data_IF_578943442904
#
_entry.id   IF_578943442904
#
_cell.length_a   1.000
_cell.length_b   1.000
_cell.length_c   1.000
_cell.angle_alpha   90.00
_cell.angle_beta   90.00
_cell.angle_gamma   90.00
#
_symmetry.space_group_name_H-M   'P 1'
#
loop_
_entity.id
_entity.type
_entity.pdbx_description
1 polymer ?
#
# COMPACT_ATOMS: atom_id res chain seq x y z
N UNK A 1 -5.87 -13.31 -42.31
CA UNK A 1 -5.64 -12.49 -41.32
C UNK A 1 -5.51 -13.69 -39.93
N UNK A 2 -4.15 -13.63 -39.53
CA UNK A 2 -3.91 -14.87 -38.90
C UNK A 2 -3.51 -14.23 -37.24
N UNK A 3 -4.76 -14.76 -36.58
CA UNK A 3 -5.14 -13.94 -35.32
C UNK A 3 -3.94 -14.87 -34.27
N UNK A 4 -2.59 -14.40 -34.10
CA UNK A 4 -2.13 -14.75 -33.10
C UNK A 4 -2.75 -15.12 -31.56
N UNK A 5 -2.68 -16.58 -31.42
CA UNK A 5 -3.19 -16.94 -30.41
C UNK A 5 -2.16 -16.91 -29.66
N UNK A 6 -2.01 -15.31 -28.68
CA UNK A 6 -1.21 -15.47 -27.59
C UNK A 6 -1.67 -16.15 -26.43
N UNK A 7 -0.87 -16.83 -25.53
CA UNK A 7 -1.13 -17.39 -24.60
C UNK A 7 -2.16 -15.90 -23.78
N UNK A 8 -3.12 -15.99 -23.48
CA UNK A 8 -3.57 -14.73 -22.12
C UNK A 8 -2.78 -15.15 -21.26
N UNK A 9 -2.21 -14.52 -20.35
CA UNK A 9 -1.54 -14.47 -19.19
C UNK A 9 -2.77 -14.86 -18.35
N UNK A 10 -2.55 -16.16 -16.90
CA UNK A 10 -3.51 -16.47 -16.43
C UNK A 10 -3.89 -15.14 -15.63
N UNK A 11 -3.00 -14.17 -15.75
CA UNK A 11 -3.38 -12.88 -15.06
C UNK A 11 -4.78 -12.01 -15.72
N UNK A 12 -4.62 -12.26 -16.72
CA UNK A 12 -5.61 -11.57 -18.14
C UNK A 12 -6.92 -12.72 -18.16
N UNK A 13 -6.74 -13.96 -17.61
CA UNK A 13 -7.71 -14.65 -17.59
C UNK A 13 -8.46 -14.33 -16.73
N UNK A 14 -8.10 -14.31 -15.40
CA UNK A 14 -8.96 -13.86 -14.06
C UNK A 14 -9.71 -12.28 -14.25
N UNK A 15 -9.19 -11.67 -14.40
CA UNK A 15 -10.31 -10.25 -14.67
C UNK A 15 -11.48 -10.62 -16.19
N UNK A 16 -10.71 -10.86 -17.14
CA UNK A 16 -11.95 -11.33 -18.72
C UNK A 16 -12.67 -12.59 -18.36
N UNK A 17 -12.55 -13.41 -17.23
CA UNK A 17 -13.57 -14.03 -16.70
C UNK A 17 -15.12 -13.51 -16.00
N UNK A 18 -15.20 -12.16 -15.71
CA UNK A 18 -15.53 -11.58 -15.11
C UNK A 18 -16.27 -10.18 -15.94
N UNK A 19 -16.29 -10.99 -17.66
CA UNK A 19 -16.88 -10.07 -18.20
C UNK A 19 -18.75 -10.26 -18.24
N UNK A 20 -19.08 -11.53 -17.78
CA UNK A 20 -19.90 -11.78 -17.37
C UNK A 20 -21.41 -11.37 -16.77
N UNK A 21 -20.41 -10.42 -15.90
CA UNK A 21 -21.29 -9.21 -14.95
C UNK A 21 -21.56 -8.28 -15.77
N UNK A 22 -22.95 -7.79 -15.26
CA UNK A 22 -23.34 -5.99 -15.64
C UNK A 22 -22.05 -5.28 -16.53
N UNK A 23 -22.34 -4.24 -16.89
CA UNK A 23 -21.63 -3.31 -17.27
C UNK A 23 -21.07 -2.39 -16.63
N UNK A 24 -22.25 -1.99 -15.64
CA UNK A 24 -21.95 -1.00 -14.73
C UNK A 24 -21.34 -1.77 -13.30
N UNK A 25 -20.84 -2.60 -12.80
CA UNK A 25 -20.07 -3.57 -12.45
C UNK A 25 -18.45 -3.48 -12.80
N UNK A 26 -18.14 -3.49 -13.97
CA UNK A 26 -16.56 -3.10 -14.60
C UNK A 26 -15.89 -2.18 -14.05
N UNK A 27 -16.55 -1.08 -14.15
CA UNK A 27 -15.66 0.04 -13.28
C UNK A 27 -15.21 -0.32 -12.15
N UNK A 28 -16.10 -0.58 -10.73
CA UNK A 28 -15.72 -0.75 -9.86
C UNK A 28 -14.85 -1.95 -9.58
N UNK A 29 -15.24 -3.14 -10.33
CA UNK A 29 -14.37 -4.29 -10.75
C UNK A 29 -12.62 -4.06 -11.24
N UNK A 30 -12.67 -3.04 -11.78
CA UNK A 30 -11.17 -2.42 -12.31
C UNK A 30 -10.42 -1.95 -10.75
N UNK A 31 -11.09 -0.79 -10.40
CA UNK A 31 -10.75 -0.37 -9.16
C UNK A 31 -10.27 -1.78 -8.05
N UNK A 32 -11.33 -1.83 -7.92
CA UNK A 32 -11.21 -3.55 -7.00
C UNK A 32 -9.81 -4.71 -6.99
N UNK A 33 -10.00 -4.77 -8.32
CA UNK A 33 -8.77 -5.80 -8.50
C UNK A 33 -7.43 -5.27 -9.13
N UNK A 34 -7.26 -4.12 -9.12
CA UNK A 34 -6.27 -3.39 -10.42
C UNK A 34 -5.82 -3.73 -11.42
N UNK A 35 -6.99 -4.35 -11.93
CA UNK A 35 -6.79 -4.88 -13.57
C UNK A 35 -7.71 -4.09 -14.17
N UNK A 36 -7.85 -3.18 -15.42
CA UNK A 36 -8.49 -2.85 -16.46
C UNK A 36 -9.11 -4.26 -17.33
N UNK A 37 -10.32 -4.68 -17.99
CA UNK A 37 -10.36 -5.06 -18.84
C UNK A 37 -9.85 -4.91 -20.21
N UNK A 38 -9.37 -5.66 -21.19
CA UNK A 38 -8.59 -5.61 -22.78
C UNK A 38 -10.01 -4.79 -23.10
N UNK A 39 -9.28 -3.58 -23.71
CA UNK A 39 -10.13 -2.33 -24.96
C UNK A 39 -10.77 -1.68 -23.47
N UNK A 40 -10.92 -1.93 -22.05
CA UNK A 40 -11.84 -0.75 -21.04
C UNK A 40 -11.01 0.53 -21.82
N UNK A 41 -11.81 1.50 -21.44
CA UNK A 41 -11.88 3.18 -22.19
C UNK A 41 -10.90 3.22 -19.97
N UNK A 42 -10.27 4.20 -20.41
CA UNK A 42 -9.78 5.10 -18.87
C UNK A 42 -10.80 5.84 -18.72
N UNK A 43 -10.87 5.76 -17.27
CA UNK A 43 -11.38 6.91 -17.12
C UNK A 43 -10.54 8.52 -16.13
N UNK A 44 -10.82 9.50 -16.70
CA UNK A 44 -10.21 10.79 -16.58
C UNK A 44 -10.35 11.18 -14.84
N UNK A 45 -9.46 10.52 -14.36
CA UNK A 45 -9.04 10.33 -12.76
C UNK A 45 -8.63 12.03 -12.75
N UNK A 46 -7.98 12.58 -11.79
CA UNK A 46 -7.74 13.85 -11.29
C UNK A 46 -6.62 13.56 -9.86
N UNK A 47 -5.17 14.57 -9.84
CA UNK A 47 -4.39 14.40 -8.28
C UNK A 47 -5.69 14.86 -7.86
N UNK A 48 -6.44 16.05 -7.79
CA UNK A 48 -7.26 16.31 -6.86
C UNK A 48 -9.12 15.66 -6.62
N UNK A 49 -9.20 14.35 -7.27
CA UNK A 49 -10.16 13.63 -7.18
C UNK A 49 -9.15 12.38 -5.38
N UNK A 50 -8.04 12.06 -6.63
CA UNK A 50 -7.57 11.00 -4.95
C UNK A 50 -7.30 11.82 -3.97
N UNK A 51 -6.98 13.70 -3.52
CA UNK A 51 -7.10 13.86 -2.55
C UNK A 51 -8.38 14.39 -1.90
N UNK A 52 -9.63 14.48 -2.63
CA UNK A 52 -10.85 14.51 -2.13
C UNK A 52 -11.37 13.32 -0.99
N UNK A 53 -11.07 12.43 -2.48
CA UNK A 53 -11.57 10.95 -1.82
C UNK A 53 -11.28 10.81 -0.44
N UNK A 54 -10.07 10.60 -0.28
CA UNK A 54 -8.87 10.20 0.92
C UNK A 54 -9.22 11.29 1.93
N UNK A 55 -9.45 12.28 1.86
CA UNK A 55 -10.36 13.70 3.15
C UNK A 55 -11.45 13.28 3.52
N UNK A 56 -12.33 12.84 2.11
CA UNK A 56 -13.94 12.44 2.54
C UNK A 56 -14.15 11.03 3.44
N UNK A 57 -13.21 9.80 2.80
CA UNK A 57 -13.17 9.04 3.57
C UNK A 57 -13.34 9.18 5.08
N UNK A 58 -12.29 9.82 5.39
CA UNK A 58 -11.72 9.84 6.70
C UNK A 58 -12.19 10.71 7.16
N UNK A 59 -12.93 11.60 6.61
CA UNK A 59 -14.40 12.00 7.48
C UNK A 59 -15.22 11.63 7.85
N UNK A 60 -15.75 10.78 6.49
CA UNK A 60 -16.96 9.95 7.03
C UNK A 60 -17.22 8.88 7.92
N UNK A 61 -15.97 7.92 7.64
CA UNK A 61 -15.46 6.93 8.51
C UNK A 61 -15.04 7.84 10.28
N UNK A 62 -15.11 8.69 10.36
CA UNK A 62 -14.63 9.64 12.02
C UNK A 62 -16.45 9.71 12.20
N UNK A 63 -17.09 10.20 11.07
CA UNK A 63 -18.22 10.64 11.62
C UNK A 63 -19.43 9.54 11.71
N UNK A 64 -18.99 8.42 10.92
CA UNK A 64 -19.57 7.12 11.39
C UNK A 64 -19.43 6.08 12.33
N UNK A 65 -18.00 6.51 12.84
CA UNK A 65 -17.77 5.89 14.14
C UNK A 65 -17.78 6.61 15.52
N UNK A 66 -18.00 7.99 15.29
CA UNK A 66 -18.70 9.22 16.25
C UNK A 66 -20.43 8.37 16.83
N UNK A 67 -20.21 8.95 15.30
CA UNK A 67 -22.01 8.06 15.75
C UNK A 67 -22.44 6.34 16.52
N UNK A 68 -21.84 6.07 15.81
CA UNK A 68 -21.69 3.90 16.30
C UNK A 68 -21.72 4.52 17.78
N UNK A 69 -20.90 5.26 18.77
CA UNK A 69 -20.31 5.39 19.76
C UNK A 69 -21.87 6.09 20.71
N UNK A 70 -21.85 7.09 20.22
CA UNK A 70 -23.29 7.82 20.60
C UNK A 70 -24.27 7.03 20.41
N UNK A 71 -24.42 6.51 19.51
CA UNK A 71 -26.05 5.65 19.45
C UNK A 71 -25.98 4.24 20.53
N UNK A 72 -25.03 3.68 20.10
CA UNK A 72 -24.37 2.51 21.69
C UNK A 72 -24.89 1.20 20.94
N UNK A 73 -25.24 0.32 21.56
CA UNK A 73 -25.76 -0.75 21.42
C UNK A 73 -25.67 -1.69 20.15
N UNK A 74 -26.36 -2.08 19.15
CA UNK A 74 -25.95 -2.80 17.78
C UNK A 74 -25.40 -1.64 17.34
N UNK A 75 -25.67 -0.57 17.21
CA UNK A 75 -24.84 0.48 16.14
C UNK A 75 -23.10 0.79 16.50
N UNK A 76 -22.90 0.14 17.23
CA UNK A 76 -21.63 -0.58 17.95
C UNK A 76 -20.86 -1.01 16.44
N UNK A 77 -21.77 -1.52 15.89
CA UNK A 77 -21.18 -2.59 14.61
C UNK A 77 -20.78 -1.39 13.53
N UNK A 78 -20.93 -0.65 13.70
CA UNK A 78 -20.29 0.44 12.35
C UNK A 78 -19.18 1.20 12.82
N UNK A 79 -18.73 0.71 13.72
CA UNK A 79 -17.41 0.94 14.18
C UNK A 79 -16.28 0.00 13.03
N UNK A 80 -16.45 -1.10 12.67
CA UNK A 80 -15.91 -1.68 11.54
C UNK A 80 -15.75 -1.10 10.64
N UNK A 81 -16.80 -0.62 9.99
CA UNK A 81 -16.71 0.35 9.06
C UNK A 81 -15.97 1.72 8.68
N UNK A 82 -16.73 2.37 10.19
CA UNK A 82 -16.41 3.40 10.51
C UNK A 82 -14.49 3.81 10.46
N UNK A 83 -13.70 2.55 11.20
CA UNK A 83 -12.24 2.46 11.47
C UNK A 83 -11.83 2.16 10.19
N UNK A 84 -12.34 1.17 8.72
CA UNK A 84 -12.20 1.00 7.71
C UNK A 84 -11.95 2.13 6.70
N UNK A 85 -12.71 3.02 6.56
CA UNK A 85 -13.11 4.60 6.20
C UNK A 85 -11.68 5.43 6.68
N UNK A 86 -11.82 5.76 7.68
CA UNK A 86 -10.45 6.15 8.85
C UNK A 86 -9.57 5.85 8.31
N UNK A 87 -8.93 4.68 8.42
CA UNK A 87 -8.22 4.13 7.64
C UNK A 87 -7.69 4.22 6.49
N UNK A 88 -8.79 4.04 5.46
CA UNK A 88 -8.25 4.08 3.70
C UNK A 88 -7.66 5.59 3.75
N UNK A 89 -8.72 6.58 4.12
CA UNK A 89 -7.70 7.99 4.50
C UNK A 89 -6.46 8.00 4.07
N UNK A 90 -6.80 7.85 5.86
CA UNK A 90 -5.03 7.89 6.40
C UNK A 90 -4.06 7.47 5.20
N UNK A 91 -4.27 6.19 4.91
CA UNK A 91 -3.23 5.34 4.40
C UNK A 91 -3.14 6.18 2.42
N UNK A 92 -4.22 6.05 1.70
CA UNK A 92 -4.29 7.00 0.71
C UNK A 92 -3.59 8.58 0.87
N UNK A 93 -3.80 9.65 2.00
CA UNK A 93 -2.99 10.37 2.03
C UNK A 93 -1.56 10.41 2.37
N UNK A 94 -1.05 9.21 2.85
CA UNK A 94 0.63 9.01 2.79
C UNK A 94 0.95 7.97 1.84
N UNK A 95 -0.21 7.32 1.09
CA UNK A 95 0.56 6.19 -0.07
C UNK A 95 0.47 6.93 -1.19
N UNK A 96 -0.66 7.56 -1.96
CA UNK A 96 -0.79 8.70 -3.18
C UNK A 96 -0.31 10.14 -2.83
N UNK A 97 -1.09 10.63 -2.00
CA UNK A 97 -1.08 12.20 -2.10
C UNK A 97 0.41 12.81 -1.36
N UNK A 98 1.01 12.12 -0.04
CA UNK A 98 2.71 12.68 0.61
C UNK A 98 3.64 12.44 -0.46
N UNK A 99 3.68 10.69 -1.21
CA UNK A 99 4.42 9.76 -1.85
C UNK A 99 4.58 11.07 -3.20
N UNK A 100 3.83 11.40 -4.08
CA UNK A 100 3.66 12.38 -5.00
C UNK A 100 4.18 13.60 -5.11
N UNK A 101 3.57 14.54 -3.67
CA UNK A 101 4.23 15.28 -3.77
C UNK A 101 5.26 15.39 -3.26
N UNK A 102 6.20 14.25 -2.80
CA UNK A 102 7.78 14.00 -2.69
C UNK A 102 8.10 14.13 -3.90
N UNK A 103 8.29 13.66 -4.74
CA UNK A 103 8.47 13.69 -6.17
C UNK A 103 7.66 14.78 -7.18
N UNK A 104 6.92 16.01 -6.50
CA UNK A 104 6.74 16.60 -7.51
C UNK A 104 5.94 16.46 -8.20
N UNK A 105 5.01 15.70 -8.15
CA UNK A 105 3.88 15.11 -9.08
C UNK A 105 1.99 15.67 -8.75
N UNK A 106 2.57 15.87 -7.52
CA UNK A 106 0.87 16.29 -7.01
C UNK A 106 0.22 17.01 -7.80
N UNK A 107 0.84 18.25 -7.82
CA UNK A 107 0.07 19.62 -8.30
C UNK A 107 1.19 20.00 -9.31
N UNK A 108 2.01 18.88 -9.69
CA UNK A 108 3.43 19.71 -10.19
C UNK A 108 4.03 21.24 -9.86
N UNK A 109 3.11 21.76 -8.31
CA UNK A 109 3.94 23.24 -8.29
C UNK A 109 4.11 22.81 -6.33
N UNK A 110 5.95 23.23 -6.60
CA UNK A 110 6.82 22.90 -5.35
C UNK A 110 5.91 23.36 -4.25
N UNK A 111 5.57 24.34 -4.29
CA UNK A 111 5.08 25.15 -2.84
C UNK A 111 4.34 24.30 -2.48
N UNK A 112 2.93 24.33 -3.19
CA UNK A 112 1.55 23.63 -2.86
C UNK A 112 2.14 21.81 -2.44
N UNK A 113 2.53 21.46 -3.36
CA UNK A 113 3.30 19.91 -3.14
C UNK A 113 4.27 19.91 -1.73
N UNK A 114 4.62 20.41 -0.75
CA UNK A 114 5.61 20.88 -0.03
C UNK A 114 4.43 21.57 0.96
N UNK A 115 3.50 21.91 0.80
CA UNK A 115 2.56 22.56 1.72
C UNK A 115 2.26 21.65 2.29
N UNK A 116 1.36 20.65 1.43
CA UNK A 116 0.74 19.30 1.44
C UNK A 116 1.28 17.79 1.88
N UNK A 117 2.50 18.41 2.01
CA UNK A 117 3.66 17.04 2.35
C UNK A 117 3.46 17.59 4.16
N UNK A 118 3.80 18.42 4.40
CA UNK A 118 3.49 19.08 5.40
C UNK A 118 2.65 19.26 6.67
N UNK A 119 1.58 18.59 5.69
CA UNK A 119 -0.07 19.22 6.46
C UNK A 119 -0.24 17.31 6.72
N UNK A 120 0.31 16.69 5.45
CA UNK A 120 0.08 15.32 5.79
C UNK A 120 0.63 14.79 6.75
N UNK A 121 2.03 15.15 7.02
CA UNK A 121 2.81 14.73 8.07
C UNK A 121 2.34 14.81 8.98
N UNK A 122 2.36 15.93 9.41
CA UNK A 122 1.75 16.57 10.59
C UNK A 122 0.40 15.92 11.20
N UNK A 123 -0.59 15.69 10.01
CA UNK A 123 -1.97 15.05 10.45
C UNK A 123 -1.33 13.74 10.79
N UNK A 124 -0.76 13.05 10.04
CA UNK A 124 -0.62 11.34 10.56
C UNK A 124 0.89 11.07 11.43
N UNK A 125 1.30 12.15 11.72
CA UNK A 125 2.56 12.30 12.37
C UNK A 125 3.59 11.44 12.21
N UNK A 126 3.71 10.94 10.53
CA UNK A 126 4.93 10.36 10.07
C UNK A 126 5.83 10.67 9.76
N UNK A 127 6.88 9.78 9.01
CA UNK A 127 8.51 11.08 8.73
C UNK A 127 8.09 12.41 8.22
N UNK A 128 9.11 13.36 8.35
CA UNK A 128 8.93 14.35 8.07
C UNK A 128 9.27 14.75 6.59
N UNK A 129 8.60 15.04 5.77
CA UNK A 129 8.38 15.92 4.17
C UNK A 129 9.59 15.67 3.89
N UNK A 130 10.24 16.78 4.26
CA UNK A 130 11.48 17.04 3.65
C UNK A 130 12.56 15.36 4.06
N UNK A 131 12.88 15.13 4.61
CA UNK A 131 13.86 14.20 4.58
C UNK A 131 13.17 12.73 4.10
N UNK A 132 11.72 12.69 3.94
CA UNK A 132 11.12 11.34 3.32
C UNK A 132 11.79 11.92 1.42
N UNK A 133 10.89 12.95 1.17
CA UNK A 133 11.16 13.67 -0.24
C UNK A 133 12.77 13.59 -0.68
N UNK A 134 13.76 13.82 0.05
CA UNK A 134 14.98 14.09 -0.06
C UNK A 134 15.41 11.76 0.26
N UNK A 135 15.13 11.24 0.97
CA UNK A 135 15.67 9.65 1.24
C UNK A 135 14.88 8.66 0.05
N UNK A 136 13.28 9.16 -0.18
CA UNK A 136 12.24 8.29 -0.89
C UNK A 136 13.34 8.51 -2.35
N UNK A 137 13.34 9.69 -2.79
CA UNK A 137 13.99 9.72 -4.47
C UNK A 137 15.07 9.52 -4.72
N UNK A 138 16.10 9.40 -3.16
CA UNK A 138 17.48 9.26 -4.04
C UNK A 138 17.89 7.72 -3.51
N UNK A 139 17.19 7.06 -2.18
CA UNK A 139 17.38 5.71 -1.94
C UNK A 139 16.54 4.66 -2.39
N UNK A 140 15.24 4.92 -2.73
CA UNK A 140 13.99 3.75 -2.96
C UNK A 140 13.89 3.24 -4.48
N UNK A 141 13.67 5.12 -5.74
CA UNK A 141 13.98 4.41 -6.75
C UNK A 141 15.26 4.98 -7.37
N UNK A 142 16.42 4.66 -6.81
CA UNK A 142 17.71 4.60 -7.12
C UNK A 142 18.67 3.59 -6.69
N UNK A 143 20.23 3.46 -6.63
CA UNK A 143 21.19 2.41 -7.09
C UNK A 143 21.03 1.59 -5.77
N UNK A 144 20.59 2.19 -4.43
CA UNK A 144 19.78 1.24 -3.03
C UNK A 144 18.81 0.78 -3.25
N UNK A 145 18.16 0.31 -4.17
CA UNK A 145 17.08 -0.14 -4.10
C UNK A 145 17.03 -1.92 -3.68
N UNK A 146 16.12 -2.18 -2.61
CA UNK A 146 16.53 -3.74 -2.49
C UNK A 146 17.88 -4.10 -1.47
N UNK A 147 18.74 -2.83 -1.63
CA UNK A 147 20.30 -2.89 -0.70
C UNK A 147 20.11 -2.92 0.58
N UNK A 148 20.95 -3.74 1.63
CA UNK A 148 21.12 -3.47 2.86
C UNK A 148 20.85 -1.89 3.23
N UNK A 149 20.72 -0.79 2.32
CA UNK A 149 20.70 0.96 2.71
C UNK A 149 19.14 1.26 2.41
N UNK A 150 18.18 -0.03 1.64
CA UNK A 150 16.96 0.15 1.83
C UNK A 150 16.17 0.18 2.87
N UNK A 151 15.01 1.29 3.14
CA UNK A 151 13.81 1.39 4.35
C UNK A 151 13.40 -0.13 4.53
N UNK A 152 13.14 -0.85 2.95
CA UNK A 152 12.15 -2.05 3.00
C UNK A 152 13.06 -3.18 3.64
N UNK A 153 14.12 -3.17 3.06
CA UNK A 153 15.32 -4.62 3.82
C UNK A 153 15.29 -4.20 5.12
N UNK A 154 15.30 -2.86 5.53
CA UNK A 154 16.06 -2.90 6.77
C UNK A 154 14.87 -3.40 7.74
N UNK A 155 13.26 -3.10 7.38
CA UNK A 155 11.98 -3.27 7.70
C UNK A 155 11.56 -4.91 8.45
N UNK A 156 12.35 -5.89 6.98
CA UNK A 156 12.34 -7.04 7.21
C UNK A 156 13.18 -7.83 7.94
N UNK A 157 14.98 -7.59 7.78
CA UNK A 157 15.91 -8.26 8.36
C UNK A 157 15.48 -7.50 9.77
N UNK A 158 15.24 -6.85 10.08
CA UNK A 158 15.68 -6.01 11.87
C UNK A 158 14.10 -6.31 12.49
N UNK A 159 13.24 -5.81 11.39
CA UNK A 159 11.93 -5.07 12.46
C UNK A 159 10.64 -6.39 12.31
N UNK A 160 10.78 -7.48 11.59
CA UNK A 160 9.94 -8.54 11.51
C UNK A 160 10.97 -9.61 11.42
N UNK A 161 12.05 -9.50 11.51
CA UNK A 161 13.09 -10.80 11.73
C UNK A 161 13.05 -11.70 10.87
N UNK A 162 12.89 -11.17 9.07
CA UNK A 162 12.70 -12.16 8.36
C UNK A 162 14.46 -12.04 7.81
N UNK A 163 14.97 -13.56 7.23
CA UNK A 163 16.08 -14.08 7.05
C UNK A 163 16.40 -14.68 5.95
N UNK A 164 17.53 -14.30 5.02
CA UNK A 164 17.80 -15.81 3.96
C UNK A 164 17.90 -17.16 4.31
N UNK A 165 17.14 -17.93 4.06
CA UNK A 165 17.16 -19.49 4.06
C UNK A 165 15.96 -19.81 5.29
N UNK A 166 15.18 -18.87 5.48
CA UNK A 166 13.91 -18.94 6.01
C UNK A 166 12.60 -19.75 5.30
N UNK A 167 12.02 -20.46 5.78
CA UNK A 167 10.92 -21.34 4.68
C UNK A 167 9.56 -19.91 4.90
N UNK A 168 8.75 -20.36 4.03
CA UNK A 168 7.64 -19.76 3.81
C UNK A 168 6.42 -19.37 5.22
N UNK A 169 6.45 -21.03 5.89
CA UNK A 169 5.98 -21.25 6.86
C UNK A 169 6.60 -20.22 8.65
N UNK A 170 7.67 -20.12 8.37
CA UNK A 170 8.64 -19.38 9.53
C UNK A 170 8.28 -18.13 9.54
N UNK A 171 8.33 -17.81 7.82
CA UNK A 171 8.30 -15.96 7.79
C UNK A 171 6.61 -15.35 8.09
N UNK A 172 5.36 -16.68 7.72
CA UNK A 172 4.29 -16.29 7.95
C UNK A 172 3.87 -16.23 9.27
N UNK A 173 4.47 -17.26 10.11
CA UNK A 173 4.27 -17.40 11.23
C UNK A 173 4.80 -16.06 12.47
N UNK A 174 6.05 -15.54 12.11
CA UNK A 174 6.52 -14.38 12.11
C UNK A 174 6.15 -12.77 12.26
N UNK A 175 5.39 -13.06 10.86
CA UNK A 175 4.73 -11.80 10.43
C UNK A 175 3.38 -11.74 11.28
N UNK A 176 2.47 -13.05 11.29
CA UNK A 176 1.18 -12.81 11.94
C UNK A 176 1.38 -12.70 13.66
N UNK A 177 2.57 -12.98 14.28
CA UNK A 177 2.50 -12.66 15.74
C UNK A 177 3.39 -11.43 15.56
N UNK A 178 4.15 -10.58 15.01
CA UNK A 178 4.16 -9.49 14.88
C UNK A 178 2.86 -8.38 14.84
N UNK A 179 1.90 -8.37 14.09
CA UNK A 179 1.06 -7.96 13.71
C UNK A 179 -0.11 -7.77 14.96
N UNK A 180 -0.24 -8.63 16.01
CA UNK A 180 -0.64 -9.04 17.01
C UNK A 180 -0.16 -8.89 18.26
N UNK A 181 1.37 -8.25 18.47
CA UNK A 181 2.48 -8.33 19.19
C UNK A 181 2.36 -6.42 19.61
N UNK A 182 1.81 -6.18 20.97
CA UNK A 182 1.38 -5.15 21.41
C UNK A 182 2.98 -4.12 21.42
N UNK A 183 4.18 -5.05 21.77
CA UNK A 183 5.23 -4.73 21.68
C UNK A 183 5.71 -4.11 20.35
N UNK A 184 5.77 -5.22 18.97
CA UNK A 184 6.06 -4.47 18.01
C UNK A 184 4.59 -3.05 17.86
N UNK A 185 3.82 -2.78 18.43
CA UNK A 185 2.91 -1.87 18.08
C UNK A 185 3.58 -0.95 18.80
N UNK A 186 4.08 -0.59 19.95
CA UNK A 186 4.44 0.06 20.47
C UNK A 186 5.86 0.75 20.06
N UNK A 187 6.88 -0.09 19.75
CA UNK A 187 8.19 0.38 19.44
C UNK A 187 7.69 0.87 17.81
N UNK A 188 7.11 0.60 17.15
CA UNK A 188 6.56 1.16 15.66
C UNK A 188 5.73 2.66 16.60
N UNK A 189 4.90 2.99 17.35
CA UNK A 189 4.56 3.92 17.53
C UNK A 189 5.84 4.90 18.10
N UNK A 190 6.53 4.66 18.99
CA UNK A 190 7.62 5.59 19.41
C UNK A 190 8.72 6.04 17.93
N UNK A 191 8.85 4.60 16.75
CA UNK A 191 9.37 5.08 16.07
C UNK A 191 8.78 6.33 15.34
N UNK A 192 8.01 5.81 14.75
CA UNK A 192 7.47 7.18 14.19
C UNK A 192 7.04 8.16 14.63
N UNK A 193 7.01 8.49 16.30
CA UNK A 193 7.05 9.76 16.33
C UNK A 193 8.40 10.52 16.24
N UNK A 194 9.55 9.83 17.11
CA UNK A 194 10.70 9.77 16.54
C UNK A 194 10.89 10.19 15.11
N UNK A 195 11.15 9.91 14.49
CA UNK A 195 10.63 9.82 13.05
C UNK A 195 10.36 11.02 12.64
N UNK A 196 9.02 11.55 12.72
CA UNK A 196 8.45 12.86 12.67
C UNK A 196 9.28 13.85 12.97
N UNK A 197 9.50 13.71 14.52
CA UNK A 197 10.21 14.69 15.33
C UNK A 197 11.79 15.47 14.49
N UNK A 198 12.56 14.26 14.14
CA UNK A 198 13.91 14.44 13.80
C UNK A 198 14.40 14.77 12.66
N UNK A 199 14.40 16.34 13.22
CA UNK A 199 14.96 17.60 11.41
C UNK A 199 13.81 18.05 10.92
N UNK A 200 12.56 17.62 11.27
CA UNK A 200 10.69 18.59 11.27
C UNK A 200 11.25 19.84 11.08
N UNK A 201 10.59 20.48 9.86
CA UNK A 201 10.54 21.63 9.39
C UNK A 201 9.75 22.38 9.83
N UNK A 202 9.90 23.87 10.37
CA UNK A 202 9.43 24.62 11.58
C UNK A 202 8.01 24.45 11.38
N UNK A 203 7.29 24.41 9.73
CA UNK A 203 5.82 24.51 10.05
C UNK A 203 5.14 22.99 10.54
N UNK A 204 6.29 21.74 9.88
CA UNK A 204 5.58 20.82 11.19
C UNK A 204 5.53 20.33 12.21
N UNK A 205 6.39 21.29 13.18
CA UNK A 205 6.48 21.63 14.33
C UNK A 205 5.84 22.73 15.39
N UNK A 206 5.22 23.45 14.04
CA UNK A 206 3.73 24.12 14.99
C UNK A 206 2.72 23.39 14.54
N UNK A 207 2.32 22.98 13.61
CA UNK A 207 1.16 22.57 13.03
C UNK A 207 0.67 21.08 13.79
N UNK A 208 1.60 20.40 14.25
CA UNK A 208 1.38 19.25 14.80
C UNK A 208 1.15 19.70 15.88
N UNK A 209 1.67 20.10 17.24
CA UNK A 209 1.56 20.60 18.54
C UNK A 209 0.04 21.27 18.66
N UNK A 210 -0.52 22.36 17.59
CA UNK A 210 -1.18 23.37 17.86
C UNK A 210 -2.52 21.68 17.14
N UNK A 211 -2.72 21.30 16.06
CA UNK A 211 -3.62 19.96 15.69
C UNK A 211 -3.52 19.19 17.07
N UNK A 212 -3.08 18.80 17.56
CA UNK A 212 -2.87 17.54 18.64
C UNK A 212 -2.93 18.33 20.04
N UNK A 213 -2.42 19.69 20.32
CA UNK A 213 -2.69 20.21 21.61
C UNK A 213 -4.40 20.74 21.57
N UNK A 214 -4.72 21.60 20.35
CA UNK A 214 -6.22 21.70 20.61
C UNK A 214 -6.99 20.89 20.66
N UNK A 215 -6.65 19.30 19.86
CA UNK A 215 -7.67 18.00 19.97
C UNK A 215 -7.69 17.54 21.88
N UNK A 216 -6.37 17.59 21.70
CA UNK A 216 -6.54 17.15 23.45
C UNK A 216 -7.04 17.91 23.95
N UNK A 217 -7.20 19.13 24.32
CA UNK A 217 -7.95 20.57 25.18
C UNK A 217 -9.72 19.88 24.71
N UNK A 218 -9.50 20.06 23.70
CA UNK A 218 -11.14 19.91 23.34
C UNK A 218 -11.54 18.82 23.95
N UNK A 219 -10.94 17.50 23.61
CA UNK A 219 -11.39 16.57 23.81
C UNK A 219 -11.88 16.14 25.98
N UNK A 220 -10.62 16.59 26.52
CA UNK A 220 -10.74 16.79 27.96
C UNK A 220 -11.95 17.73 28.09
N UNK A 221 -12.06 18.98 27.99
CA UNK A 221 -13.01 19.45 27.96
C UNK A 221 -14.58 18.96 27.60
N UNK A 222 -14.60 18.60 26.72
CA UNK A 222 -15.95 18.23 25.96
C UNK A 222 -16.06 16.20 26.67
N UNK A 223 -15.14 15.89 27.40
CA UNK A 223 -15.63 14.56 27.95
C UNK A 223 -15.48 13.50 26.64
N UNK A 224 -14.87 13.77 25.73
CA UNK A 224 -14.64 12.91 24.52
C UNK A 224 -13.24 12.21 24.33
N UNK A 225 -12.49 12.08 25.64
CA UNK A 225 -11.29 11.62 25.69
C UNK A 225 -11.51 10.22 25.08
N UNK A 226 -12.67 8.90 24.86
CA UNK A 226 -12.58 7.53 24.53
C UNK A 226 -12.85 7.82 23.44
N UNK A 227 -14.09 8.55 22.81
CA UNK A 227 -14.27 8.99 20.71
C UNK A 227 -13.09 9.10 20.67
N UNK A 228 -12.28 9.83 20.98
CA UNK A 228 -11.04 10.52 20.31
C UNK A 228 -9.71 9.19 19.99
N UNK A 229 -9.49 8.34 21.12
CA UNK A 229 -9.13 7.18 21.36
C UNK A 229 -9.35 6.15 20.22
N UNK A 230 -10.79 6.16 20.15
CA UNK A 230 -11.21 4.81 19.50
C UNK A 230 -11.40 5.08 17.98
N UNK A 231 -11.89 6.11 17.93
CA UNK A 231 -11.82 6.81 16.60
C UNK A 231 -11.23 7.30 15.65
N UNK A 232 -10.19 7.91 16.45
CA UNK A 232 -8.91 8.52 15.53
C UNK A 232 -7.53 7.66 15.87
N UNK A 233 -7.01 7.53 17.24
CA UNK A 233 -5.86 6.59 17.43
C UNK A 233 -5.65 5.21 17.27
N UNK A 234 -7.14 4.46 17.50
CA UNK A 234 -6.84 3.51 16.73
C UNK A 234 -6.54 2.90 15.54
N UNK A 235 -7.30 3.63 14.69
CA UNK A 235 -6.87 3.08 12.87
C UNK A 235 -5.59 3.85 13.15
N UNK A 236 -5.04 4.92 13.59
CA UNK A 236 -3.99 5.78 12.88
C UNK A 236 -2.90 4.61 13.65
N UNK A 237 -2.50 4.13 14.70
CA UNK A 237 -1.38 3.80 15.24
C UNK A 237 -1.98 2.11 14.81
N UNK A 238 -2.70 1.17 15.38
CA UNK A 238 -2.72 -0.05 15.30
C UNK A 238 -3.64 -0.87 13.82
N UNK A 239 -4.79 -0.31 13.14
CA UNK A 239 -4.74 -0.92 12.11
C UNK A 239 -4.03 -0.36 11.07
N UNK A 240 -3.45 1.26 11.06
CA UNK A 240 -2.51 1.30 9.94
C UNK A 240 -1.13 0.44 10.11
N UNK A 241 -0.54 0.63 11.13
CA UNK A 241 0.53 -0.08 11.45
C UNK A 241 0.49 -1.80 11.02
N UNK A 242 -1.03 -2.54 11.01
CA UNK A 242 -1.48 -3.60 10.30
C UNK A 242 -1.43 -4.08 8.95
N UNK A 243 -1.86 -2.49 8.07
CA UNK A 243 -2.17 -2.22 6.91
C UNK A 243 -0.52 -2.32 6.00
N UNK A 244 0.52 -1.45 7.06
CA UNK A 244 1.48 -1.13 6.54
C UNK A 244 2.31 -2.37 6.34
N UNK A 245 2.48 -3.18 7.12
CA UNK A 245 2.86 -4.17 7.56
C UNK A 245 2.71 -5.55 6.49
N UNK A 246 1.52 -5.68 6.37
CA UNK A 246 1.45 -6.55 5.40
C UNK A 246 1.40 -5.76 3.94
N UNK A 247 1.06 -4.44 3.63
CA UNK A 247 1.69 -3.95 2.55
C UNK A 247 3.33 -4.37 2.18
N UNK A 248 3.83 -3.67 3.36
CA UNK A 248 5.44 -3.99 2.95
C UNK A 248 6.31 -5.42 2.66
N UNK A 249 5.11 -6.67 3.29
CA UNK A 249 5.33 -8.27 2.82
C UNK A 249 4.97 -8.43 0.87
N UNK A 250 4.67 -7.34 0.49
CA UNK A 250 4.02 -7.33 -0.90
C UNK A 250 4.53 -6.68 -1.85
N UNK A 251 5.42 -5.23 -1.34
CA UNK A 251 5.72 -4.55 -2.32
C UNK A 251 7.31 -5.00 -3.60
N UNK A 252 8.19 -5.78 -2.86
CA UNK A 252 9.51 -5.80 -3.57
C UNK A 252 9.91 -7.31 -2.79
N UNK A 253 10.44 -7.84 -4.34
CA UNK A 253 11.27 -8.93 -3.85
C UNK A 253 12.65 -8.84 -3.99
N UNK A 254 13.14 -9.41 -3.30
CA UNK A 254 14.73 -9.44 -2.91
C UNK A 254 15.58 -10.26 -4.29
N UNK A 255 16.24 -9.14 -4.36
CA UNK A 255 17.57 -9.67 -5.65
C UNK A 255 17.91 -11.33 -6.02
N UNK A 256 17.84 -11.61 -7.04
CA UNK A 256 18.44 -13.42 -7.14
C UNK A 256 19.57 -12.99 -7.18
N UNK A 257 20.31 -14.35 -6.23
CA UNK A 257 21.70 -14.63 -5.90
C UNK A 257 22.46 -14.50 -6.60
N UNK A 258 22.19 -15.02 -8.04
CA UNK A 258 23.67 -15.01 -9.29
C UNK A 258 23.09 -13.64 -9.78
N UNK A 259 22.14 -12.41 -9.57
CA UNK A 259 22.26 -11.52 -10.28
C UNK A 259 23.72 -10.51 -10.29
N UNK A 260 24.60 -11.27 -10.87
CA UNK A 260 25.88 -9.83 -10.98
C UNK A 260 25.40 -8.47 -11.01
N UNK A 261 24.60 -8.32 -12.42
CA UNK A 261 24.30 -6.78 -12.88
C UNK A 261 22.98 -5.91 -11.96
N UNK A 262 23.60 -5.45 -10.98
CA UNK A 262 22.57 -4.43 -10.04
C UNK A 262 22.31 -2.83 -10.38
N UNK A 263 22.19 -2.97 -11.96
CA UNK A 263 21.33 -1.87 -12.34
C UNK A 263 20.69 -2.08 -13.76
N UNK A 264 19.94 -0.74 -14.45
CA UNK A 264 19.49 -1.08 -15.59
C UNK A 264 17.96 -1.76 -15.75
N UNK A 265 17.09 -1.67 -16.59
CA UNK A 265 15.64 -1.51 -16.59
C UNK A 265 15.24 -3.24 -15.85
N UNK A 266 16.43 -4.22 -16.37
CA UNK A 266 15.93 -5.74 -16.15
C UNK A 266 16.28 -6.00 -14.97
N UNK A 267 16.99 -5.50 -14.27
CA UNK A 267 17.00 -5.29 -12.66
C UNK A 267 16.27 -4.78 -11.92
N UNK A 268 15.75 -3.19 -11.96
CA UNK A 268 14.21 -3.06 -11.30
C UNK A 268 13.72 -3.61 -11.49
N UNK A 269 13.01 -3.57 -13.26
CA UNK A 269 11.44 -4.56 -13.40
C UNK A 269 11.79 -5.48 -12.40
N UNK A 270 13.03 -6.33 -12.51
CA UNK A 270 13.25 -7.78 -11.40
C UNK A 270 12.57 -7.91 -9.73
N UNK A 271 12.80 -6.59 -9.49
CA UNK A 271 12.25 -5.89 -8.12
C UNK A 271 10.66 -6.23 -7.64
N UNK A 272 10.01 -5.62 -9.00
CA UNK A 272 8.67 -5.33 -8.84
C UNK A 272 7.73 -5.94 -9.73
N UNK A 273 6.35 -6.33 -9.08
CA UNK A 273 5.12 -7.12 -9.14
C UNK A 273 3.94 -6.42 -9.13
N UNK A 274 3.12 -6.12 -10.44
CA UNK A 274 1.61 -5.91 -9.79
C UNK A 274 1.33 -7.02 -8.96
N UNK A 275 0.12 -6.70 -8.23
CA UNK A 275 -0.59 -7.74 -6.98
C UNK A 275 -2.31 -7.29 -7.15
N UNK A 276 -2.81 -8.04 -8.44
CA UNK A 276 -4.20 -7.74 -8.69
C UNK A 276 -4.88 -8.74 -7.72
N UNK A 277 -6.14 -8.46 -7.00
CA UNK A 277 -6.89 -9.34 -6.43
C UNK A 277 -8.32 -9.53 -6.97
N UNK A 278 -9.37 -10.56 -6.48
CA UNK A 278 -10.36 -11.14 -7.44
C UNK A 278 -10.28 -12.48 -7.59
N UNK A 279 -10.84 -13.25 -7.94
CA UNK A 279 -10.79 -14.55 -8.22
C UNK A 279 -11.93 -14.98 -9.83
N UNK A 280 -11.48 -15.90 -10.45
CA UNK A 280 -12.22 -15.99 -11.61
C UNK A 280 -13.50 -16.18 -11.12
N UNK A 281 -14.72 -15.45 -12.24
CA UNK A 281 -16.29 -15.80 -11.97
C UNK A 281 -16.43 -17.16 -12.74
N UNK A 282 -17.40 -17.78 -11.57
CA UNK A 282 -18.29 -18.68 -11.76
C UNK A 282 -18.01 -19.44 -13.27
N UNK A 283 -17.71 -20.75 -13.39
CA UNK A 283 -17.52 -21.01 -14.73
C UNK A 283 -19.21 -21.48 -15.27
N UNK A 284 -19.27 -20.94 -16.75
CA UNK A 284 -20.27 -21.04 -17.21
C UNK A 284 -20.71 -23.10 -17.54
N UNK A 285 -22.03 -23.14 -17.55
CA UNK A 285 -22.72 -24.51 -17.53
C UNK A 285 -22.94 -25.70 -16.20
N UNK A 286 -22.47 -24.88 -14.94
CA UNK A 286 -23.26 -25.20 -13.97
C UNK A 286 -24.52 -25.17 -13.74
N UNK A 287 -25.03 -26.82 -13.20
CA UNK A 287 -26.46 -26.87 -12.38
C UNK A 287 -26.76 -25.46 -11.83
N UNK A 288 -28.23 -25.22 -11.62
CA UNK A 288 -28.80 -24.25 -10.77
C UNK A 288 -28.27 -24.25 -9.27
N UNK A 289 -28.37 -25.15 -8.97
CA UNK A 289 -28.04 -25.35 -7.51
C UNK A 289 -26.13 -25.08 -7.28
N UNK A 290 -25.35 -25.68 -7.84
CA UNK A 290 -24.05 -25.59 -7.76
C UNK A 290 -23.68 -24.25 -8.80
N UNK A 291 -24.13 -23.29 -9.43
CA UNK A 291 -24.22 -22.18 -10.10
C UNK A 291 -24.21 -21.28 -8.58
N UNK A 292 -25.51 -21.41 -7.93
CA UNK A 292 -25.80 -20.45 -6.75
C UNK A 292 -24.85 -20.76 -6.02
N UNK A 293 -24.12 -21.63 -5.00
CA UNK A 293 -23.13 -21.99 -4.77
C UNK A 293 -22.04 -21.20 -4.66
N UNK A 294 -21.72 -21.83 -6.29
CA UNK A 294 -20.25 -20.66 -6.33
C UNK A 294 -20.09 -19.22 -6.55
N UNK A 295 -21.73 -18.63 -7.08
CA UNK A 295 -21.60 -17.28 -7.12
C UNK A 295 -22.26 -16.60 -5.70
N UNK A 296 -22.78 -17.25 -4.99
CA UNK A 296 -22.69 -16.70 -3.51
C UNK A 296 -21.26 -16.56 -2.70
N UNK A 297 -20.18 -17.92 -2.89
CA UNK A 297 -19.29 -18.02 -2.50
C UNK A 297 -18.33 -16.71 -3.36
N UNK A 298 -18.47 -16.95 -4.57
CA UNK A 298 -17.34 -16.35 -5.07
C UNK A 298 -17.80 -14.51 -4.59
N UNK A 299 -19.20 -14.14 -4.56
CA UNK A 299 -19.26 -12.98 -4.04
C UNK A 299 -18.68 -12.13 -3.01
N UNK A 300 -18.95 -13.73 -1.69
CA UNK A 300 -18.48 -13.67 -0.38
C UNK A 300 -17.40 -13.24 0.15
N UNK A 301 -16.31 -14.14 -1.32
CA UNK A 301 -14.78 -14.02 -1.30
C UNK A 301 -14.43 -12.34 -1.88
N UNK A 302 -15.25 -12.25 -2.70
CA UNK A 302 -14.86 -10.77 -3.28
C UNK A 302 -15.19 -9.93 -2.37
N UNK A 303 -16.40 -10.22 -1.13
CA UNK A 303 -16.47 -8.44 -0.16
C UNK A 303 -15.90 -8.94 0.68
N UNK A 304 -15.70 -10.03 1.33
CA UNK A 304 -15.35 -10.30 2.51
C UNK A 304 -13.50 -10.68 2.93
N UNK A 305 -12.55 -10.53 1.87
CA UNK A 305 -11.51 -11.36 1.19
C UNK A 305 -10.74 -10.21 0.45
N UNK A 306 -11.05 -10.23 -0.83
CA UNK A 306 -10.57 -9.06 -1.70
C UNK A 306 -10.73 -7.63 -1.71
N UNK A 307 -12.07 -7.28 -1.33
CA UNK A 307 -12.48 -5.88 -1.12
C UNK A 307 -11.81 -5.14 0.50
N UNK A 308 -11.70 -6.19 1.39
CA UNK A 308 -10.93 -5.35 2.67
C UNK A 308 -9.17 -5.37 2.32
N UNK A 309 -8.55 -6.12 1.75
CA UNK A 309 -7.84 -6.28 0.98
C UNK A 309 -7.23 -5.09 0.57
N UNK A 310 -7.98 -4.91 -1.11
CA UNK A 310 -7.76 -4.24 -1.29
C UNK A 310 -7.64 -2.66 -1.05
N UNK A 311 -9.06 -2.82 -0.29
CA UNK A 311 -9.59 -1.17 0.70
C UNK A 311 -8.44 -0.89 2.26
N UNK A 312 -7.74 -1.59 2.73
CA UNK A 312 -6.79 -1.75 3.54
C UNK A 312 -5.80 -1.51 3.43
N UNK A 313 -5.15 -2.74 2.94
CA UNK A 313 -3.94 -3.33 2.59
C UNK A 313 -2.98 -2.59 1.25
N UNK A 314 -3.39 -2.62 0.11
CA UNK A 314 -3.30 -2.66 -1.28
C UNK A 314 -4.03 -1.08 -1.41
N UNK A 315 -3.86 0.02 -0.72
CA UNK A 315 -4.15 1.37 -1.23
C UNK A 315 -3.59 2.04 -2.32
N UNK A 316 -4.29 2.61 -3.01
CA UNK A 316 -3.90 3.53 -3.97
C UNK A 316 -3.28 2.82 -4.83
N UNK A 317 -1.76 3.40 -5.64
CA UNK A 317 -0.98 2.52 -6.89
C UNK A 317 -0.45 1.53 -6.19
N UNK A 318 -0.66 0.86 -5.33
CA UNK A 318 0.47 -0.23 -4.65
C UNK A 318 -0.05 -1.67 -5.59
N UNK A 319 -1.13 -1.75 -5.95
CA UNK A 319 -1.74 -2.84 -7.14
C UNK A 319 -0.76 -2.75 -8.41
N UNK A 320 -0.15 -2.10 -8.87
CA UNK A 320 1.14 -1.34 -9.90
C UNK A 320 1.84 -0.61 -9.44
N UNK A 321 2.59 -1.22 -7.79
CA UNK A 321 3.66 -0.47 -7.93
C UNK A 321 4.69 -0.64 -8.67
N UNK A 322 4.80 -1.94 -9.50
CA UNK A 322 5.65 -2.19 -10.95
C UNK A 322 5.33 -0.74 -11.81
N UNK A 323 4.49 -0.03 -12.71
CA UNK A 323 4.50 0.59 -13.12
C UNK A 323 5.31 2.27 -12.45
N UNK A 324 4.85 2.32 -11.26
CA UNK A 324 5.28 3.55 -10.47
C UNK A 324 6.85 3.48 -10.43
N UNK A 325 7.46 2.39 -10.24
CA UNK A 325 9.03 2.19 -10.12
C UNK A 325 9.91 2.17 -11.75
N UNK A 326 8.71 1.95 -12.79
CA UNK A 326 9.30 2.27 -14.29
C UNK A 326 9.23 3.46 -14.34
N UNK A 327 8.26 4.47 -14.35
CA UNK A 327 7.86 5.35 -14.24
C UNK A 327 7.75 6.37 -12.58
N UNK A 328 8.94 6.98 -12.50
CA UNK A 328 8.47 7.20 -10.98
C UNK A 328 7.55 8.94 -10.83
N UNK A 329 8.44 9.30 -11.81
CA UNK A 329 8.13 10.74 -12.41
C UNK A 329 6.80 11.10 -13.48
N UNK A 330 5.83 10.28 -13.56
CA UNK A 330 4.76 9.82 -14.56
C UNK A 330 3.48 10.87 -14.01
N UNK A 331 3.62 12.16 -14.83
CA UNK A 331 2.97 13.27 -14.44
C UNK A 331 1.08 12.09 -14.68
N UNK A 332 0.58 11.13 -14.94
CA UNK A 332 -0.34 10.92 -15.25
C UNK A 332 -0.57 9.31 -14.15
N UNK A 333 0.21 9.58 -13.35
CA UNK A 333 -0.01 8.36 -11.46
C UNK A 333 -1.40 8.45 -11.18
N UNK A 334 -2.21 9.24 -11.65
CA UNK A 334 -3.45 9.45 -10.85
C UNK A 334 -4.53 8.63 -11.55
N UNK A 335 -3.77 8.13 -12.63
CA UNK A 335 -4.76 7.11 -14.01
C UNK A 335 -4.09 5.71 -13.73
N UNK A 336 -3.05 5.71 -12.32
CA UNK A 336 -1.78 4.52 -12.82
C UNK A 336 -2.06 3.05 -13.32
N UNK A 337 -3.62 2.61 -13.38
CA UNK A 337 -4.33 1.19 -13.77
C UNK A 337 -4.19 1.44 -15.34
N UNK A 338 -4.66 2.28 -15.88
CA UNK A 338 -5.05 2.38 -17.06
C UNK A 338 -3.76 2.95 -18.26
N UNK A 339 -3.33 3.75 -17.47
CA UNK A 339 -1.59 4.48 -18.03
C UNK A 339 -0.55 2.86 -18.10
N UNK A 340 -0.75 2.22 -17.12
CA UNK A 340 0.45 0.86 -16.92
C UNK A 340 -0.44 0.01 -18.25
N UNK A 341 -1.65 -0.19 -18.45
CA UNK A 341 -2.43 -1.00 -19.08
C UNK A 341 -2.24 -0.32 -21.05
N UNK A 342 -1.97 0.94 -20.64
CA UNK A 342 -1.54 1.47 -22.28
C UNK A 342 -0.09 1.41 -22.23
N UNK A 343 0.80 1.52 -21.49
CA UNK A 343 2.35 1.12 -21.39
C UNK A 343 2.40 -0.25 -21.71
N UNK A 344 1.67 -1.79 -21.44
CA UNK A 344 1.48 -2.86 -21.84
C UNK A 344 0.91 -2.96 -23.74
N UNK A 345 0.47 -1.90 -23.59
CA UNK A 345 -0.13 -2.67 -24.96
C UNK A 345 0.94 -1.52 -26.07
N UNK A 346 1.51 -0.51 -25.49
CA UNK A 346 2.79 0.36 -26.29
C UNK A 346 3.72 -0.62 -26.34
N UNK A 347 3.80 -2.00 -25.81
CA UNK A 347 5.17 -2.71 -25.86
C UNK A 347 6.29 -2.21 -24.52
N UNK A 348 5.45 -1.88 -23.74
CA UNK A 348 6.71 -1.48 -22.61
C UNK A 348 7.75 -0.67 -22.71
N UNK A 349 8.16 0.26 -24.24
CA UNK A 349 9.20 1.22 -24.24
C UNK A 349 10.70 0.78 -23.63
N UNK A 350 10.87 -0.70 -23.93
CA UNK A 350 12.01 -1.42 -23.96
C UNK A 350 12.60 -1.47 -22.12
N UNK A 351 11.26 -1.66 -21.39
CA UNK A 351 11.47 -2.45 -20.20
C UNK A 351 11.46 -3.64 -20.28
N UNK A 352 11.55 -5.11 -19.55
CA UNK A 352 11.03 -5.87 -19.80
C UNK A 352 9.24 -6.43 -19.51
N UNK A 353 8.83 -7.16 -20.05
CA UNK A 353 7.22 -7.89 -19.65
C UNK A 353 6.67 -7.08 -17.85
N UNK A 354 5.48 -6.99 -18.02
CA UNK A 354 5.52 -6.59 -16.26
C UNK A 354 5.11 -8.42 -15.98
N UNK A 355 5.02 -8.43 -15.05
CA UNK A 355 4.55 -9.47 -14.15
C UNK A 355 3.93 -9.21 -12.84
N UNK A 356 2.93 -10.36 -12.64
CA UNK A 356 1.71 -10.17 -11.80
C UNK A 356 1.23 -11.16 -10.76
N UNK A 357 0.97 -11.01 -9.44
CA UNK A 357 0.61 -12.39 -8.35
C UNK A 357 -0.88 -11.54 -8.58
N UNK A 358 -1.80 -12.90 -8.11
CA UNK A 358 -3.23 -12.64 -7.68
C UNK A 358 -3.54 -12.96 -6.28
N UNK A 359 -3.95 -11.98 -5.69
CA UNK A 359 -4.46 -12.14 -4.22
C UNK A 359 -3.39 -12.02 -3.38
N UNK A 360 -3.28 -11.90 -1.64
CA UNK A 360 -2.80 -11.19 -1.26
C UNK A 360 -1.71 -12.43 -0.95
N UNK A 361 -2.10 -13.24 -0.45
CA UNK A 361 -1.00 -14.57 -0.16
C UNK A 361 -0.12 -14.91 -0.89
N UNK A 362 -0.50 -14.99 -2.07
CA UNK A 362 0.23 -14.88 -3.26
C UNK A 362 1.66 -14.54 -3.46
N UNK A 363 1.34 -12.94 -3.50
CA UNK A 363 2.03 -11.75 -3.51
C UNK A 363 3.01 -11.95 -2.20
N UNK A 364 2.43 -12.12 -1.17
CA UNK A 364 3.60 -11.86 -0.05
C UNK A 364 4.60 -13.40 -0.44
N UNK A 365 4.00 -14.78 -0.26
CA UNK A 365 4.77 -15.22 -0.59
C UNK A 365 5.83 -15.53 -1.68
N UNK A 366 5.37 -14.34 -3.22
CA UNK A 366 6.27 -14.48 -4.03
C UNK A 366 7.69 -13.78 -3.41
N UNK A 367 7.39 -12.70 -2.43
CA UNK A 367 8.57 -11.99 -1.73
C UNK A 367 9.34 -12.56 -0.79
N UNK A 368 8.24 -13.31 -0.12
CA UNK A 368 9.16 -14.45 0.89
C UNK A 368 9.85 -15.13 0.24
N UNK A 369 9.56 -15.89 -1.02
CA UNK A 369 10.45 -16.78 -1.59
C UNK A 369 11.26 -16.27 -2.11
N UNK A 370 11.84 -14.71 -2.14
CA UNK A 370 12.82 -14.40 -3.17
C UNK A 370 13.95 -14.52 -2.09
N UNK A 371 13.67 -13.82 -0.65
CA UNK A 371 14.10 -13.45 0.66
C UNK A 371 14.58 -15.15 0.79
N UNK A 372 14.07 -15.77 0.94
CA UNK A 372 14.23 -17.18 1.03
C UNK A 372 15.76 -17.84 0.39
N UNK A 373 15.70 -17.58 -0.96
CA UNK A 373 16.69 -17.95 -1.68
C UNK A 373 17.67 -16.64 -1.27
N UNK A 374 17.83 -15.19 -1.28
CA UNK A 374 18.75 -14.34 -1.85
C UNK A 374 19.98 -14.57 -0.67
N UNK A 375 20.80 -14.05 -0.85
CA UNK A 375 22.48 -13.91 -0.82
C UNK A 375 22.38 -13.75 0.66
N UNK A 376 22.96 -15.01 1.46
CA UNK A 376 22.94 -14.57 2.69
C UNK A 376 24.20 -13.53 3.44
N UNK A 377 24.91 -13.83 2.88
CA UNK A 377 26.21 -12.42 2.46
C UNK A 377 25.64 -11.24 2.64
N UNK A 378 25.01 -11.08 1.72
CA UNK A 378 24.72 -10.07 1.48
C UNK A 378 23.68 -9.43 2.27
N UNK A 379 22.60 -10.28 2.74
CA UNK A 379 21.53 -9.30 3.43
C UNK A 379 21.81 -9.75 5.24
N UNK A 380 23.31 -10.38 5.71
CA UNK A 380 23.48 -10.01 6.89
C UNK A 380 23.38 -9.02 7.62
N UNK A 381 22.70 -9.20 8.72
CA UNK A 381 22.03 -7.95 9.82
C UNK A 381 23.66 -7.77 10.54
N UNK A 382 24.27 -7.93 10.86
CA UNK A 382 25.52 -8.04 11.23
C UNK A 382 26.45 -6.49 10.65
N UNK A 383 26.15 -6.62 9.61
CA UNK A 383 26.96 -5.57 8.47
C UNK A 383 25.63 -4.33 7.99
N UNK A 384 24.65 -4.27 8.78
CA UNK A 384 23.88 -2.79 8.97
C UNK A 384 24.66 -1.98 9.60
N UNK A 385 25.31 -1.77 10.69
CA UNK A 385 26.24 -1.07 11.87
C UNK A 385 26.81 -0.11 10.12
N UNK A 386 27.53 -0.78 9.71
CA UNK A 386 28.53 -0.57 8.66
C UNK A 386 28.03 -0.12 7.49
N UNK A 387 26.91 -0.17 6.88
CA UNK A 387 25.92 0.09 5.51
C UNK A 387 25.55 1.44 5.54
N UNK A 388 24.99 1.67 7.24
CA UNK A 388 23.91 2.48 7.64
C UNK A 388 23.62 3.17 8.75
N UNK A 389 23.93 4.09 8.87
CA UNK A 389 23.84 4.96 10.16
C UNK A 389 22.00 5.51 10.36
N UNK A 390 21.71 4.97 9.80
CA UNK A 390 20.04 4.77 10.15
C UNK A 390 19.15 4.32 11.43
N UNK A 391 18.58 4.92 11.79
CA UNK A 391 17.98 4.35 12.91
C UNK A 391 16.96 3.43 12.33
N UNK A 392 17.02 2.38 12.96
CA UNK A 392 16.27 1.05 12.40
C UNK A 392 14.61 1.29 11.91
N UNK A 393 14.34 1.94 12.60
CA UNK A 393 12.75 2.30 12.93
C UNK A 393 12.24 3.05 12.19
N UNK A 394 12.71 3.74 10.84
CA UNK A 394 12.36 5.25 9.81
C UNK A 394 11.88 3.77 8.59
N UNK A 395 12.05 2.39 8.75
CA UNK A 395 11.84 1.48 7.82
C UNK A 395 10.81 1.57 7.67
N UNK A 396 9.30 1.81 8.06
CA UNK A 396 8.26 1.62 8.34
C UNK A 396 7.33 2.85 8.15
N UNK A 397 8.06 3.48 7.62
CA UNK A 397 7.19 4.87 7.19
C UNK A 397 6.71 4.78 5.59
N UNK A 398 6.91 3.72 4.83
CA UNK A 398 7.52 3.74 3.53
C UNK A 398 6.51 2.64 2.78
#
# INVERSE_FOLDING_TARGET
MSASNASMSTADATRESMRVLPGPLQLPLTFLTGKPLAGQRPVNLSPGFHLTTAVLSMLAGIALSSSALLLGGGWLTLLVPGWAMTLHGQRNLRMMIYHQCSHRNMFGRRRLDAALGYAVSSLLVIQNFKRYSKEHVADHHAVHHMTLRDPTVQAFLVSLDLRPGMTRRQMWRRVLLKLVSPRFHLAFAVARVRSFWKNSARAEKVLAPLLYGALAVTAVWTGLVVPVLVVWFLPLIFFYQISNTLRLCVKHTFPAPDATVRRGKEYFAGLTNAIFIGEPAPAPGLSAGRATAAWTRWTLRMALVHFPTRYLVLTGDTVVHDYHHRYPASRQWYDYLFVRQQDIADGHRGWPPYTAEWGLVAAVNRVFDSLSVADPEEFDITRLRSVSRRELFAAFDD
#
